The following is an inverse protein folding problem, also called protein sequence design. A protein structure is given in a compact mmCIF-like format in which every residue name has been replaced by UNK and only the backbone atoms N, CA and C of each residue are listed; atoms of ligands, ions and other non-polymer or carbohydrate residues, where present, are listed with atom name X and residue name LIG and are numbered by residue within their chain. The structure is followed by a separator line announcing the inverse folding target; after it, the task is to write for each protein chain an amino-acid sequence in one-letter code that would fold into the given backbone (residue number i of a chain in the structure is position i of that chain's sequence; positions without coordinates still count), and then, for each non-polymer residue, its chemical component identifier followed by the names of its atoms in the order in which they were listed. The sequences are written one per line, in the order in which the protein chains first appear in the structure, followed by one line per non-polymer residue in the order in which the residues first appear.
data_IF_263140963918
#
_entry.id   IF_263140963918
#
_cell.length_a   1.000
_cell.length_b   1.000
_cell.length_c   1.000
_cell.angle_alpha   90.00
_cell.angle_beta   90.00
_cell.angle_gamma   90.00
#
_symmetry.space_group_name_H-M   'P 1'
#
loop_
_entity.id
_entity.type
_entity.pdbx_description
1 polymer ?
#
# COMPACT_ATOMS: atom_id res chain seq x y z
N UNK A 1 -19.12 -16.96 -32.16
CA UNK A 1 -19.58 -16.70 -30.14
C UNK A 1 -18.54 -17.38 -29.55
N UNK A 2 -17.72 -18.03 -30.28
CA UNK A 2 -17.14 -18.95 -28.90
C UNK A 2 -15.55 -18.58 -28.57
N UNK A 3 -14.97 -18.01 -30.12
CA UNK A 3 -13.62 -17.98 -30.08
C UNK A 3 -13.35 -16.05 -29.00
N UNK A 4 -14.61 -15.14 -29.22
CA UNK A 4 -14.07 -14.14 -28.20
C UNK A 4 -14.52 -14.95 -26.26
N UNK A 5 -14.83 -15.58 -26.39
CA UNK A 5 -15.43 -16.37 -24.83
C UNK A 5 -14.20 -17.29 -24.62
N UNK A 6 -13.36 -17.66 -25.57
CA UNK A 6 -12.04 -18.01 -25.10
C UNK A 6 -10.40 -16.97 -24.99
N UNK A 7 -10.96 -16.11 -26.08
CA UNK A 7 -9.78 -15.31 -25.59
C UNK A 7 -9.87 -14.53 -23.98
N UNK A 8 -11.37 -14.29 -23.66
CA UNK A 8 -11.65 -13.42 -22.44
C UNK A 8 -11.22 -14.24 -21.26
N UNK A 9 -11.52 -15.45 -21.50
CA UNK A 9 -10.68 -16.56 -20.52
C UNK A 9 -9.51 -16.89 -20.76
N UNK A 10 -8.55 -16.53 -21.30
CA UNK A 10 -6.97 -16.56 -21.26
C UNK A 10 -6.55 -15.38 -20.98
N UNK A 11 -7.15 -14.37 -21.02
CA UNK A 11 -6.94 -12.54 -20.61
C UNK A 11 -7.48 -12.73 -19.29
N UNK A 12 -8.14 -13.19 -18.47
CA UNK A 12 -8.37 -13.52 -17.28
C UNK A 12 -7.75 -14.07 -16.45
N UNK A 13 -7.50 -15.82 -17.22
CA UNK A 13 -6.58 -16.51 -16.28
C UNK A 13 -5.04 -15.97 -16.34
N UNK A 14 -4.73 -15.13 -17.18
CA UNK A 14 -3.40 -14.49 -17.74
C UNK A 14 -3.64 -13.34 -16.04
N UNK A 15 -4.16 -12.68 -16.33
CA UNK A 15 -4.58 -11.22 -15.07
C UNK A 15 -4.40 -11.62 -13.91
N UNK A 16 -5.19 -12.98 -13.38
CA UNK A 16 -5.02 -13.78 -12.22
C UNK A 16 -3.71 -13.99 -11.90
N UNK A 17 -3.06 -14.71 -12.40
CA UNK A 17 -1.47 -15.27 -12.77
C UNK A 17 -0.38 -14.08 -12.45
N UNK A 18 -0.88 -13.44 -13.44
CA UNK A 18 -0.05 -11.66 -13.43
C UNK A 18 -0.14 -11.58 -11.70
N UNK A 19 -1.38 -10.86 -11.30
CA UNK A 19 -2.00 -10.34 -10.07
C UNK A 19 -1.23 -11.13 -8.97
N UNK A 20 -1.18 -12.39 -8.93
CA UNK A 20 -0.43 -13.26 -7.84
C UNK A 20 0.67 -12.96 -7.67
N UNK A 21 1.57 -13.09 -8.93
CA UNK A 21 3.20 -12.74 -9.05
C UNK A 21 3.21 -11.19 -8.63
N UNK A 22 2.59 -10.16 -8.87
CA UNK A 22 2.58 -8.62 -8.67
C UNK A 22 2.44 -8.62 -6.89
N UNK A 23 1.10 -9.21 -6.57
CA UNK A 23 1.14 -8.82 -5.19
C UNK A 23 2.10 -9.58 -4.52
N UNK A 24 2.72 -10.81 -4.83
CA UNK A 24 3.98 -11.05 -4.03
C UNK A 24 5.10 -9.92 -3.98
N UNK A 25 5.20 -9.88 -4.85
CA UNK A 25 6.32 -8.90 -5.22
C UNK A 25 6.39 -7.87 -4.32
N UNK A 26 4.99 -7.17 -4.37
CA UNK A 26 4.71 -6.12 -3.34
C UNK A 26 4.83 -6.15 -2.17
N UNK A 27 4.24 -7.17 -1.36
CA UNK A 27 5.24 -7.95 0.06
C UNK A 27 6.04 -8.10 0.22
N UNK A 28 7.12 -8.59 -0.67
CA UNK A 28 8.35 -9.01 -0.57
C UNK A 28 9.42 -7.30 -0.61
N UNK A 29 9.11 -6.53 -1.27
CA UNK A 29 9.53 -5.36 -1.36
C UNK A 29 9.00 -4.35 0.41
N UNK A 30 7.95 -4.61 0.81
CA UNK A 30 7.46 -3.82 1.89
C UNK A 30 7.95 -4.71 2.86
N UNK A 31 7.89 -6.02 3.00
CA UNK A 31 8.78 -6.81 4.20
C UNK A 31 10.34 -6.37 3.98
N UNK A 32 10.90 -6.43 2.78
CA UNK A 32 12.17 -5.69 3.00
C UNK A 32 12.52 -4.47 3.38
N UNK A 33 11.82 -3.31 3.02
CA UNK A 33 11.65 -1.84 3.58
C UNK A 33 11.66 -1.94 5.29
N UNK A 34 10.99 -2.79 5.60
CA UNK A 34 10.49 -2.80 7.40
C UNK A 34 11.48 -3.68 7.61
N UNK A 35 11.93 -4.63 7.67
CA UNK A 35 13.09 -5.28 7.71
C UNK A 35 14.33 -4.89 8.15
N UNK A 36 14.84 -4.15 7.42
CA UNK A 36 16.20 -2.96 6.75
C UNK A 36 15.54 -1.62 8.28
N UNK A 37 14.58 -1.17 8.01
CA UNK A 37 14.27 -0.29 8.77
C UNK A 37 14.10 0.15 10.63
N UNK A 38 13.69 -1.70 10.27
CA UNK A 38 13.37 -1.87 12.11
C UNK A 38 14.87 -2.36 11.99
N UNK A 39 15.59 -3.28 11.77
CA UNK A 39 16.73 -3.73 12.19
C UNK A 39 18.03 -2.92 12.37
N UNK A 40 17.73 -1.53 11.37
CA UNK A 40 18.61 -0.24 11.66
C UNK A 40 18.21 0.63 12.77
N UNK A 41 17.30 0.60 13.37
CA UNK A 41 16.39 1.90 14.20
C UNK A 41 16.81 0.71 16.18
N UNK A 42 16.60 -0.87 15.50
CA UNK A 42 16.67 -2.15 17.28
C UNK A 42 17.89 -2.53 17.11
N UNK A 43 18.42 -3.02 15.99
CA UNK A 43 19.98 -3.76 16.41
C UNK A 43 20.63 -2.97 16.81
N UNK A 44 20.98 -3.13 18.11
CA UNK A 44 22.09 -1.89 18.94
C UNK A 44 23.28 -2.44 19.71
N UNK A 45 22.76 -4.07 20.08
CA UNK A 45 23.97 -4.86 20.65
C UNK A 45 24.13 -6.12 20.09
N UNK A 46 25.41 -5.94 19.66
CA UNK A 46 26.08 -6.83 19.23
C UNK A 46 26.87 -8.25 19.61
N UNK A 47 26.80 -8.06 20.81
CA UNK A 47 27.52 -9.10 21.85
C UNK A 47 26.76 -10.06 21.83
N UNK A 48 25.75 -10.24 22.09
CA UNK A 48 25.45 -12.10 21.48
C UNK A 48 24.64 -12.40 20.07
N UNK A 49 24.40 -13.66 19.53
CA UNK A 49 23.97 -13.96 18.51
C UNK A 49 22.75 -14.26 18.44
N UNK A 50 22.04 -13.63 19.93
CA UNK A 50 20.46 -13.36 19.57
C UNK A 50 20.48 -11.93 19.80
N UNK A 51 18.84 -11.93 19.55
CA UNK A 51 18.39 -10.03 19.75
C UNK A 51 17.69 -10.30 21.52
N UNK A 52 18.50 -9.04 22.12
CA UNK A 52 18.19 -8.72 23.95
C UNK A 52 16.50 -8.43 24.00
N UNK A 53 15.61 -8.77 25.34
CA UNK A 53 14.28 -8.86 25.00
C UNK A 53 14.10 -7.58 24.89
N UNK A 54 15.06 -6.32 25.06
CA UNK A 54 14.33 -4.77 24.53
C UNK A 54 15.08 -4.10 23.38
N UNK A 55 15.24 -5.40 22.76
CA UNK A 55 15.09 -4.95 21.34
C UNK A 55 14.29 -6.12 20.40
N UNK A 56 14.27 -7.33 20.99
CA UNK A 56 12.85 -8.01 20.96
C UNK A 56 11.32 -7.36 20.72
N UNK A 57 11.46 -6.23 21.57
CA UNK A 57 10.17 -5.06 22.04
C UNK A 57 10.53 -3.93 21.31
N UNK A 58 11.66 -3.32 21.13
CA UNK A 58 11.82 -2.49 20.26
C UNK A 58 11.04 -2.85 18.82
N UNK A 59 11.55 -3.66 18.18
CA UNK A 59 10.85 -4.77 16.62
C UNK A 59 9.70 -4.60 16.40
N UNK A 60 9.07 -5.72 17.49
CA UNK A 60 7.44 -5.42 17.64
C UNK A 60 6.64 -3.78 17.37
N UNK A 61 7.36 -3.15 18.39
CA UNK A 61 6.92 -1.75 17.96
C UNK A 61 7.23 -0.94 16.89
N UNK A 62 8.15 -1.22 16.38
CA UNK A 62 8.60 -0.64 15.12
C UNK A 62 8.18 -1.19 14.22
N UNK A 63 7.33 -2.42 13.98
CA UNK A 63 6.49 -2.73 13.07
C UNK A 63 5.19 -2.25 13.28
N UNK A 64 4.70 -2.19 14.09
CA UNK A 64 2.99 -1.44 13.93
C UNK A 64 3.58 0.03 14.30
N UNK A 65 4.25 0.41 14.58
CA UNK A 65 4.40 2.18 13.94
C UNK A 65 4.71 2.36 12.64
N UNK A 66 5.40 1.53 11.51
CA UNK A 66 5.63 1.36 10.35
C UNK A 66 4.57 1.50 9.49
N UNK A 67 3.69 0.40 10.22
CA UNK A 67 2.35 0.07 9.39
C UNK A 67 0.96 1.50 9.20
N UNK A 68 1.27 1.61 10.77
CA UNK A 68 0.62 3.32 10.85
C UNK A 68 0.95 4.17 10.29
N UNK A 69 2.32 4.38 10.06
CA UNK A 69 3.07 5.69 9.27
C UNK A 69 2.41 5.44 7.64
N UNK A 70 2.74 4.40 7.39
CA UNK A 70 2.31 3.94 6.16
C UNK A 70 1.06 4.18 5.70
N UNK A 71 -0.14 3.81 6.44
CA UNK A 71 -1.79 4.03 6.37
C UNK A 71 -1.63 5.98 6.04
N UNK A 72 -1.06 6.27 7.08
CA UNK A 72 -1.15 7.66 7.25
C UNK A 72 -0.40 8.79 6.22
N UNK A 73 0.47 8.09 5.96
CA UNK A 73 1.15 8.39 4.77
C UNK A 73 0.41 8.72 3.00
N UNK A 74 -0.36 7.53 3.18
CA UNK A 74 -1.15 7.41 1.71
C UNK A 74 -2.50 8.15 2.29
N UNK A 75 -3.24 8.65 3.41
CA UNK A 75 -3.74 9.48 3.69
C UNK A 75 -3.59 10.86 3.09
N UNK A 76 -2.34 11.50 3.49
CA UNK A 76 -2.39 12.54 3.28
C UNK A 76 -1.38 12.88 1.75
N UNK A 77 -0.61 11.39 1.19
CA UNK A 77 -0.61 11.56 0.00
C UNK A 77 -2.07 12.06 -1.07
N UNK A 78 -2.66 11.57 -0.93
CA UNK A 78 -3.97 11.34 -1.27
C UNK A 78 -4.58 13.18 -1.25
N UNK A 79 -4.50 13.57 -0.66
CA UNK A 79 -4.76 14.74 -0.12
C UNK A 79 -3.85 15.94 -1.00
N UNK A 80 -2.61 15.79 -1.03
CA UNK A 80 -1.14 16.47 -1.19
C UNK A 80 -0.86 16.39 -2.72
N UNK A 81 -1.12 15.43 -3.12
CA UNK A 81 -0.45 14.90 -4.30
C UNK A 81 -1.30 15.77 -5.84
N UNK A 82 -2.43 16.10 -5.63
CA UNK A 82 -3.29 17.10 -6.31
C UNK A 82 -2.53 18.24 -6.43
N UNK A 83 -2.21 18.94 -5.29
CA UNK A 83 -1.71 20.20 -5.09
C UNK A 83 -0.37 20.51 -5.53
N UNK A 84 0.14 19.45 -5.43
CA UNK A 84 1.72 19.64 -5.95
C UNK A 84 1.62 19.54 -7.70
N UNK A 85 0.56 18.37 -8.29
CA UNK A 85 0.54 18.71 -9.48
C UNK A 85 0.16 19.97 -9.81
N UNK A 86 -1.16 20.72 -9.32
CA UNK A 86 -1.21 21.84 -9.71
C UNK A 86 -0.54 23.18 -9.68
N UNK A 87 0.86 23.14 -8.56
CA UNK A 87 1.85 23.95 -8.47
C UNK A 87 2.90 24.15 -9.78
N UNK A 88 2.69 23.06 -10.65
CA UNK A 88 3.82 22.92 -11.45
C UNK A 88 2.62 23.91 -12.77
N UNK A 89 1.82 24.28 -12.79
CA UNK A 89 0.59 24.86 -13.34
C UNK A 89 0.48 26.20 -13.77
N UNK A 90 1.68 26.91 -13.27
CA UNK A 90 1.55 28.73 -13.94
C UNK A 90 2.01 28.55 -15.43
N UNK A 91 1.87 27.50 -15.92
CA UNK A 91 1.34 28.03 -17.52
C UNK A 91 -0.17 27.64 -18.00
N UNK A 92 -1.03 28.55 -17.96
CA UNK A 92 -2.05 27.95 -18.41
C UNK A 92 -1.82 28.50 -19.97
N UNK A 93 -2.78 27.33 -21.34
CA UNK A 93 -4.13 27.87 -21.67
C UNK A 93 -4.64 26.67 -21.26
N UNK A 94 -5.89 26.83 -20.72
CA UNK A 94 -7.08 26.02 -21.10
C UNK A 94 -7.67 25.03 -22.15
N UNK A 95 -7.50 23.95 -22.42
CA UNK A 95 -8.12 22.79 -22.95
C UNK A 95 -8.19 21.79 -22.65
N UNK A 96 -8.43 21.60 -21.46
CA UNK A 96 -8.62 19.62 -20.96
C UNK A 96 -9.41 19.59 -19.57
N UNK A 97 -10.43 19.65 -19.88
CA UNK A 97 -11.69 19.29 -18.80
C UNK A 97 -12.87 19.23 -19.85
N UNK A 98 -12.29 17.87 -20.60
CA UNK A 98 -13.44 17.23 -21.17
C UNK A 98 -12.67 16.32 -22.01
N UNK A 99 -12.46 15.31 -20.78
CA UNK A 99 -12.80 13.79 -21.07
C UNK A 99 -12.21 12.94 -19.86
N UNK A 100 -12.91 12.56 -18.49
CA UNK A 100 -13.34 11.80 -18.01
C UNK A 100 -13.61 11.88 -16.74
N UNK A 101 -15.04 11.14 -16.71
CA UNK A 101 -15.59 11.23 -16.04
C UNK A 101 -15.42 10.32 -15.01
N UNK A 102 -15.14 10.55 -13.42
CA UNK A 102 -15.73 9.95 -12.34
C UNK A 102 -15.99 8.07 -12.32
N UNK A 103 -14.94 8.03 -12.07
CA UNK A 103 -14.61 6.31 -11.77
C UNK A 103 -14.99 6.59 -9.93
N UNK A 104 -15.88 6.25 -9.33
CA UNK A 104 -15.70 6.32 -7.76
C UNK A 104 -15.14 5.15 -7.33
N UNK A 105 -13.88 5.46 -6.39
CA UNK A 105 -12.73 4.84 -5.57
C UNK A 105 -14.09 4.16 -4.54
N UNK A 106 -14.49 2.71 -4.57
CA UNK A 106 -14.88 1.92 -3.69
C UNK A 106 -14.95 2.58 -1.94
N UNK A 107 -15.97 3.11 -1.43
CA UNK A 107 -16.07 3.23 0.11
C UNK A 107 -15.94 2.40 0.75
N UNK A 108 -14.47 1.91 1.66
CA UNK A 108 -14.31 0.42 2.15
C UNK A 108 -15.08 1.33 3.67
N UNK A 109 -16.56 0.73 3.52
CA UNK A 109 -16.96 1.01 5.20
C UNK A 109 -16.34 -0.03 5.79
N UNK A 110 -15.57 0.41 6.88
CA UNK A 110 -15.41 -0.17 8.09
C UNK A 110 -16.63 0.72 9.16
N UNK A 111 -17.87 -0.34 9.09
CA UNK A 111 -18.81 -0.44 9.75
C UNK A 111 -18.42 -1.35 10.80
N UNK A 112 -17.71 -0.37 11.94
CA UNK A 112 -17.64 -1.34 13.64
C UNK A 112 -19.21 -1.62 13.85
N UNK A 113 -19.82 -2.73 13.84
CA UNK A 113 -21.02 -3.03 14.63
C UNK A 113 -19.88 -4.09 16.11
N UNK A 114 -20.07 -2.65 17.41
CA UNK A 114 -19.77 -3.59 18.29
C UNK A 114 -20.87 -4.79 18.65
N UNK A 115 -20.70 -5.86 18.50
CA UNK A 115 -21.75 -6.92 18.91
C UNK A 115 -21.29 -7.19 20.29
N UNK A 116 -21.87 -6.93 21.34
CA UNK A 116 -22.28 -7.36 23.05
C UNK A 116 -22.89 -8.25 22.22
N UNK A 117 -22.70 -9.29 22.72
CA UNK A 117 -23.20 -10.80 23.47
C UNK A 117 -22.71 -11.64 23.67
N UNK A 118 -22.63 -12.37 24.98
CA UNK A 118 -23.13 -13.60 25.74
C UNK A 118 -22.15 -14.56 25.99
#
# INVERSE_FOLDING_TARGET
MNSIQNIQQVLTFLFFHFTKLFQLREFLTVYNTLSERCFNACARDYTTSTLTKDEGSCVTQCIDKQMLVNRRFMLVFAEQAPKALFKQGEQSPTEAIKTANTTPIPKAEINTTVEENK
#
